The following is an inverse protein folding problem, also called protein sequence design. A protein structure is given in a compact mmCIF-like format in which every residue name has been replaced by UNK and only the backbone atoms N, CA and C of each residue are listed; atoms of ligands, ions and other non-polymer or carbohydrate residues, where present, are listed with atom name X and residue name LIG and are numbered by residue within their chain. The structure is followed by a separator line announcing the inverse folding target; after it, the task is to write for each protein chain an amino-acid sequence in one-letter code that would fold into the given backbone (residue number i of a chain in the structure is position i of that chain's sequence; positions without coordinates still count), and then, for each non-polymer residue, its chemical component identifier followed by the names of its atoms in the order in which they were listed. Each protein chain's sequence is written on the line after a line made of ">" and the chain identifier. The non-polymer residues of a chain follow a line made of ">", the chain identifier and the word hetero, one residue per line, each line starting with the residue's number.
data_IF_688887817787
#
_entry.id   IF_688887817787
#
_cell.length_a   1.000
_cell.length_b   1.000
_cell.length_c   1.000
_cell.angle_alpha   90.00
_cell.angle_beta   90.00
_cell.angle_gamma   90.00
#
_symmetry.space_group_name_H-M   'P 1'
#
loop_
_entity.id
_entity.type
_entity.pdbx_description
1 polymer ?
#
# COMPACT_ATOMS: atom_id res chain seq x y z
N UNK A 1 12.20 -15.82 2.83
CA UNK A 1 12.98 -14.70 1.90
C UNK A 1 12.82 -15.31 0.52
N UNK A 2 12.56 -14.70 -0.53
CA UNK A 2 12.32 -14.91 -1.91
C UNK A 2 14.06 -14.52 -2.56
N UNK A 3 14.56 -15.25 -3.30
CA UNK A 3 15.64 -14.94 -4.32
C UNK A 3 14.94 -13.23 -5.19
N UNK A 4 15.72 -12.11 -5.51
CA UNK A 4 15.45 -11.80 -5.94
C UNK A 4 15.58 -12.09 -7.39
N UNK A 5 14.68 -11.96 -8.74
CA UNK A 5 14.74 -12.21 -10.27
C UNK A 5 14.40 -11.31 -11.30
N UNK A 6 14.56 -11.40 -12.38
CA UNK A 6 14.11 -10.44 -13.42
C UNK A 6 12.84 -10.17 -13.39
N UNK A 7 12.31 -9.01 -12.97
CA UNK A 7 10.93 -9.12 -13.20
C UNK A 7 10.47 -8.20 -14.42
N UNK A 8 9.36 -8.64 -14.91
CA UNK A 8 8.49 -8.03 -16.16
C UNK A 8 6.96 -7.81 -15.79
N UNK A 9 6.51 -6.37 -15.50
CA UNK A 9 5.45 -6.05 -14.94
C UNK A 9 5.17 -4.93 -15.69
N UNK A 10 3.60 -4.55 -15.65
CA UNK A 10 3.06 -3.25 -15.64
C UNK A 10 3.97 -2.17 -14.78
N UNK A 11 4.16 -0.73 -15.18
CA UNK A 11 5.02 -0.26 -14.18
C UNK A 11 2.97 0.94 -13.93
N UNK A 12 3.06 1.48 -12.91
CA UNK A 12 2.16 2.35 -12.48
C UNK A 12 3.01 3.88 -12.19
N UNK A 13 2.73 5.05 -12.48
CA UNK A 13 3.48 6.00 -12.35
C UNK A 13 2.90 6.57 -11.27
N UNK A 14 3.49 7.15 -9.95
CA UNK A 14 3.26 7.75 -8.87
C UNK A 14 3.65 9.06 -8.69
N UNK A 15 2.68 10.30 -9.08
CA UNK A 15 3.64 11.20 -9.45
C UNK A 15 3.35 12.48 -8.13
N UNK A 16 4.45 11.74 -7.16
CA UNK A 16 4.42 12.54 -5.32
C UNK A 16 5.67 12.49 -4.72
N UNK A 17 5.97 13.43 -4.61
CA UNK A 17 7.06 13.52 -3.44
C UNK A 17 6.88 13.56 -2.15
N UNK A 18 8.21 12.89 -1.15
CA UNK A 18 8.07 12.88 -0.18
C UNK A 18 7.30 11.73 0.71
N UNK A 19 6.50 11.18 -0.03
CA UNK A 19 5.96 9.94 0.16
C UNK A 19 6.27 9.11 1.56
N UNK A 20 5.16 9.21 2.56
CA UNK A 20 5.67 9.23 4.07
C UNK A 20 5.12 7.41 4.28
N UNK A 21 5.36 6.95 5.87
CA UNK A 21 5.08 6.22 6.27
C UNK A 21 3.94 6.00 6.49
N UNK A 22 2.59 6.71 6.73
CA UNK A 22 0.93 6.16 6.93
C UNK A 22 0.17 6.60 5.64
N UNK A 23 0.95 7.65 4.63
CA UNK A 23 0.80 7.53 3.14
C UNK A 23 0.53 6.62 2.85
N UNK A 24 2.23 5.37 2.43
CA UNK A 24 1.92 4.02 2.42
C UNK A 24 1.13 3.15 2.70
N UNK A 25 1.46 3.12 4.42
CA UNK A 25 0.12 2.55 5.09
C UNK A 25 -0.40 2.65 5.97
N UNK A 26 -1.68 3.43 6.58
CA UNK A 26 -1.71 4.13 7.63
C UNK A 26 -1.41 3.82 9.03
N UNK A 27 -1.35 3.98 10.13
CA UNK A 27 -1.25 3.58 11.44
C UNK A 27 -2.26 2.48 12.12
N UNK A 28 -3.41 3.05 11.73
CA UNK A 28 -4.52 2.74 11.84
C UNK A 28 -4.54 0.64 11.77
N UNK A 29 -4.16 0.46 10.35
CA UNK A 29 -3.58 -0.79 10.55
C UNK A 29 -2.79 -1.52 11.01
N UNK A 30 -1.79 -0.75 11.32
CA UNK A 30 -0.89 -1.54 12.33
C UNK A 30 -1.15 -2.28 13.55
N UNK A 31 -2.17 -2.10 14.15
CA UNK A 31 -2.80 -2.45 15.24
C UNK A 31 -3.63 -3.99 14.82
N UNK A 32 -3.17 -4.54 13.62
CA UNK A 32 -4.20 -5.68 13.37
C UNK A 32 -3.19 -7.10 13.38
N UNK A 33 -3.73 -7.71 14.32
CA UNK A 33 -3.19 -8.90 14.71
C UNK A 33 -2.95 -10.59 13.60
N UNK A 34 -3.72 -9.69 12.30
CA UNK A 34 -4.13 -10.28 11.53
C UNK A 34 -2.84 -11.41 10.60
N UNK A 35 -2.86 -12.57 10.14
CA UNK A 35 -2.37 -13.01 9.19
C UNK A 35 -2.25 -13.19 8.01
N UNK A 36 -3.41 -12.61 7.55
CA UNK A 36 -3.74 -11.91 6.21
C UNK A 36 -2.55 -10.50 5.97
N UNK A 37 -2.21 -10.49 4.64
CA UNK A 37 -1.39 -9.33 3.94
C UNK A 37 -1.92 -8.17 4.01
N UNK A 38 -1.50 -7.19 4.18
CA UNK A 38 -1.29 -6.10 4.39
C UNK A 38 -1.67 -5.12 3.04
N UNK A 39 -1.75 -5.75 1.62
CA UNK A 39 -1.78 -5.63 0.52
C UNK A 39 -2.95 -4.48 0.39
N UNK A 40 -3.73 -5.19 1.33
CA UNK A 40 -5.44 -4.20 0.78
C UNK A 40 -5.25 -2.70 1.14
N UNK A 41 -4.35 -2.50 2.47
CA UNK A 41 -4.03 -1.44 2.67
C UNK A 41 -3.03 -0.48 2.21
N UNK A 42 -2.44 -0.51 1.33
CA UNK A 42 -1.54 -0.14 0.44
C UNK A 42 -2.51 1.06 -0.02
N UNK A 43 -1.60 2.56 0.31
CA UNK A 43 -1.94 3.82 -0.45
C UNK A 43 -3.73 4.43 0.15
N UNK A 44 -4.04 3.34 1.48
CA UNK A 44 -5.50 3.39 1.77
C UNK A 44 -6.52 4.78 1.20
N UNK A 45 -5.49 5.80 1.92
CA UNK A 45 -6.29 7.10 1.85
C UNK A 45 -5.84 7.58 0.45
N UNK A 46 -5.45 7.50 -0.25
CA UNK A 46 -5.00 8.13 -1.95
C UNK A 46 -6.27 7.10 -2.58
N UNK A 47 -6.68 5.59 -2.52
CA UNK A 47 -7.20 4.17 -2.83
C UNK A 47 -8.51 4.28 -2.70
N UNK A 48 -9.10 5.06 -1.48
CA UNK A 48 -10.11 4.64 -0.70
C UNK A 48 -11.11 6.49 -0.97
N UNK A 49 -12.42 6.64 -1.08
CA UNK A 49 -12.83 7.68 -0.64
C UNK A 49 -13.34 7.98 0.83
N UNK A 50 -14.17 8.51 1.39
CA UNK A 50 -14.77 8.61 2.74
C UNK A 50 -15.71 7.66 2.95
N UNK A 51 -16.58 6.83 1.42
CA UNK A 51 -17.30 5.97 1.82
C UNK A 51 -16.38 4.67 1.24
N UNK A 52 -15.48 4.37 1.22
CA UNK A 52 -13.95 3.50 2.02
C UNK A 52 -14.76 2.57 -0.12
N UNK A 53 -15.16 3.64 -0.68
CA UNK A 53 -15.14 3.31 -2.47
C UNK A 53 -13.94 3.20 -3.29
N UNK A 54 -13.39 2.75 -4.13
CA UNK A 54 -12.16 3.23 -4.82
C UNK A 54 -12.69 4.23 -6.12
#
# INVERSE_FOLDING_TARGET
>A
MQSFQKIKTIVTPLDKVNVDTDQIVPKQFLKLVQKSGFGKFLFYNWRYDDQEKL
#
